data_IF_799615534260
#
_entry.id   IF_799615534260
#
_cell.length_a   1.000
_cell.length_b   1.000
_cell.length_c   1.000
_cell.angle_alpha   90.00
_cell.angle_beta   90.00
_cell.angle_gamma   90.00
#
_symmetry.space_group_name_H-M   'P 1'
#
loop_
_entity.id
_entity.type
_entity.pdbx_description
1 polymer ?
#
# COMPACT_ATOMS: atom_id res chain seq x y z
N UNK A 1 16.97 5.11 15.78
CA UNK A 1 15.81 5.95 15.62
C UNK A 1 14.61 6.02 16.69
N UNK A 2 14.11 7.23 17.74
CA UNK A 2 12.53 6.52 18.44
C UNK A 2 11.83 7.53 17.69
N UNK A 3 10.60 6.67 17.71
CA UNK A 3 9.22 7.11 16.70
C UNK A 3 8.18 6.81 17.76
N UNK A 4 7.84 8.22 18.20
CA UNK A 4 6.34 7.56 19.24
C UNK A 4 6.87 6.85 20.31
N UNK A 5 8.04 7.21 20.93
CA UNK A 5 8.53 6.66 22.04
C UNK A 5 9.04 4.93 22.16
N UNK A 6 8.89 4.34 20.74
CA UNK A 6 9.22 3.37 20.08
C UNK A 6 10.44 2.96 19.25
N UNK A 7 11.28 2.22 19.63
CA UNK A 7 12.91 1.49 18.66
C UNK A 7 12.34 1.63 17.36
N UNK A 8 12.94 2.40 16.27
CA UNK A 8 12.64 1.99 14.86
C UNK A 8 13.97 0.98 14.66
N UNK A 9 14.06 -0.84 14.49
CA UNK A 9 14.94 -1.60 14.08
C UNK A 9 15.18 -1.47 12.55
N UNK A 10 14.02 -1.32 11.89
CA UNK A 10 14.15 -1.55 10.33
C UNK A 10 13.75 0.29 9.25
N UNK A 11 14.90 0.98 9.30
CA UNK A 11 14.48 2.25 8.60
C UNK A 11 14.43 2.48 7.18
N UNK A 12 14.43 1.12 6.56
CA UNK A 12 14.06 1.16 4.82
C UNK A 12 12.35 0.30 4.99
N UNK A 13 12.24 -0.97 6.07
CA UNK A 13 10.88 -0.56 6.11
C UNK A 13 10.13 0.08 6.42
N UNK A 14 10.43 1.49 6.94
CA UNK A 14 9.52 2.70 7.15
C UNK A 14 9.60 3.04 6.50
N UNK A 15 10.46 3.63 5.95
CA UNK A 15 10.28 4.32 4.65
C UNK A 15 9.05 3.50 3.67
N UNK A 16 9.23 2.23 3.27
CA UNK A 16 8.24 1.31 2.62
C UNK A 16 6.63 1.74 3.31
N UNK A 17 6.77 1.74 4.24
CA UNK A 17 5.89 2.22 5.34
C UNK A 17 4.93 3.27 5.09
N UNK A 18 5.81 4.37 5.27
CA UNK A 18 5.80 5.79 4.58
C UNK A 18 4.90 5.80 3.35
N UNK A 19 5.72 5.69 2.35
CA UNK A 19 5.28 5.48 1.29
C UNK A 19 3.77 5.55 0.45
N UNK A 20 3.44 4.06 1.46
CA UNK A 20 2.31 3.84 1.01
C UNK A 20 1.29 4.81 1.87
N UNK A 21 1.41 4.84 3.27
CA UNK A 21 0.60 5.57 3.91
C UNK A 21 0.47 6.77 3.24
N UNK A 22 1.28 7.53 2.71
CA UNK A 22 0.99 8.82 1.71
C UNK A 22 0.30 9.00 0.81
N UNK A 23 0.58 7.60 -0.23
CA UNK A 23 -0.29 7.05 -1.58
C UNK A 23 -1.86 7.06 -1.01
N UNK A 24 -2.02 6.08 0.00
CA UNK A 24 -2.99 5.96 0.43
C UNK A 24 -4.06 7.40 0.85
N UNK A 25 -3.01 8.72 1.97
CA UNK A 25 -3.57 9.27 1.99
C UNK A 25 -4.14 10.53 0.88
N UNK A 26 -3.61 10.96 0.03
CA UNK A 26 -3.55 11.23 -0.94
C UNK A 26 -4.57 10.99 -1.75
N UNK A 27 -4.29 9.87 -1.85
CA UNK A 27 -5.84 8.87 -2.66
C UNK A 27 -6.97 9.42 -2.20
N UNK A 28 -7.14 9.08 -0.87
CA UNK A 28 -8.47 9.55 -0.12
C UNK A 28 -8.70 11.18 0.18
N UNK A 29 -7.88 11.75 0.10
CA UNK A 29 -8.09 13.39 0.12
C UNK A 29 -8.81 13.07 -1.51
N UNK A 30 -8.28 13.31 -2.96
CA UNK A 30 -9.14 13.08 -3.99
C UNK A 30 -10.30 12.49 -4.07
N UNK A 31 -10.41 11.88 -3.25
CA UNK A 31 -11.88 10.77 -3.47
C UNK A 31 -12.89 11.83 -2.13
N UNK A 32 -12.38 12.25 -1.36
CA UNK A 32 -13.01 13.28 -0.61
C UNK A 32 -13.40 14.99 -1.12
N UNK A 33 -12.35 14.97 -2.12
CA UNK A 33 -12.57 16.19 -3.02
C UNK A 33 -13.98 16.00 -4.39
N UNK A 34 -14.20 14.56 -4.57
CA UNK A 34 -15.08 14.21 -5.44
C UNK A 34 -16.23 14.37 -4.69
N UNK A 35 -16.67 13.77 -3.47
CA UNK A 35 -17.33 13.38 -2.28
C UNK A 35 -18.24 14.12 -1.39
N UNK A 36 -17.39 15.12 -1.21
CA UNK A 36 -17.61 16.13 -0.05
C UNK A 36 -18.43 17.22 -0.83
N UNK A 37 -19.59 17.54 -0.67
CA UNK A 37 -20.32 18.98 -1.37
C UNK A 37 -20.08 20.47 -0.39
N UNK A 38 -18.78 20.60 -1.23
CA UNK A 38 -18.23 21.95 -0.73
C UNK A 38 -17.61 22.65 -2.22
N UNK A 39 -18.45 23.62 -3.13
CA UNK A 39 -17.96 23.58 -4.18
C UNK A 39 -16.36 24.05 -4.91
N UNK A 40 -15.42 24.10 -3.88
CA UNK A 40 -14.37 24.84 -3.94
C UNK A 40 -12.87 23.65 -3.54
N UNK A 41 -13.30 22.28 -3.39
CA UNK A 41 -12.72 21.14 -3.24
C UNK A 41 -12.78 20.34 -4.50
N UNK A 42 -13.72 20.10 -5.31
CA UNK A 42 -13.57 19.98 -6.82
C UNK A 42 -12.80 20.87 -7.84
N UNK A 43 -12.81 22.27 -7.39
CA UNK A 43 -11.72 23.15 -8.27
C UNK A 43 -10.29 22.80 -8.07
N UNK A 44 -9.86 22.36 -6.49
CA UNK A 44 -8.75 21.91 -6.59
C UNK A 44 -8.26 20.81 -6.77
N UNK A 45 -8.83 19.74 -7.34
CA UNK A 45 -8.79 18.64 -8.43
C UNK A 45 -8.42 19.18 -10.11
N UNK A 46 -8.96 20.20 -10.26
CA UNK A 46 -8.85 20.98 -11.52
C UNK A 46 -7.57 21.86 -11.63
N UNK A 47 -6.97 22.21 -10.56
CA UNK A 47 -5.95 22.72 -10.23
C UNK A 47 -4.33 22.10 -10.34
N UNK A 48 -3.62 23.20 -11.20
CA UNK A 48 -2.13 22.98 -11.61
C UNK A 48 -1.71 22.62 -10.34
N UNK A 49 -1.86 22.97 -9.27
CA UNK A 49 -0.98 22.90 -8.01
C UNK A 49 -1.57 21.56 -7.04
N UNK A 50 -2.27 21.39 -6.86
CA UNK A 50 -3.19 20.09 -6.41
C UNK A 50 -2.17 18.58 -7.06
N UNK A 51 -1.78 18.80 -8.50
CA UNK A 51 -1.44 17.96 -9.47
C UNK A 51 0.33 17.85 -9.42
N UNK A 52 1.00 19.35 -8.77
CA UNK A 52 1.97 19.73 -8.81
C UNK A 52 2.70 18.48 -7.34
N UNK A 53 1.78 19.09 -6.14
CA UNK A 53 2.16 18.82 -4.68
C UNK A 53 1.51 17.16 -5.35
N UNK A 54 0.87 16.41 -5.89
CA UNK A 54 0.50 14.59 -5.65
C UNK A 54 1.62 14.22 -6.69
N UNK A 55 2.49 14.35 -7.77
CA UNK A 55 3.31 13.75 -8.37
C UNK A 55 4.76 14.42 -7.55
N UNK A 56 5.12 15.20 -7.26
CA UNK A 56 6.38 15.77 -6.17
C UNK A 56 6.44 14.79 -5.23
N UNK A 57 5.03 14.15 -4.26
CA UNK A 57 4.68 12.95 -3.67
C UNK A 57 5.19 11.78 -4.31
N UNK A 58 4.30 11.63 -4.87
CA UNK A 58 4.81 10.65 -6.11
C UNK A 58 6.17 9.95 -6.32
N UNK A 59 6.84 11.13 -6.63
CA UNK A 59 8.39 11.22 -6.68
C UNK A 59 8.72 10.26 -5.46
N UNK A 60 8.78 11.48 -4.34
CA UNK A 60 9.25 11.06 -3.23
C UNK A 60 8.51 9.02 -2.41
N UNK A 61 7.83 9.22 -2.71
CA UNK A 61 7.36 7.73 -2.42
C UNK A 61 7.86 6.78 -3.46
N UNK A 62 8.21 7.18 -4.67
CA UNK A 62 8.88 5.86 -5.64
C UNK A 62 10.42 6.04 -5.46
N UNK A 63 10.54 7.12 -4.61
CA UNK A 63 12.21 6.69 -3.94
C UNK A 63 12.13 6.27 -2.69
N UNK A 64 11.48 6.14 -2.22
CA UNK A 64 11.55 5.61 -0.43
C UNK A 64 10.77 4.06 -1.04
N UNK A 65 10.39 4.19 -1.74
CA UNK A 65 10.28 2.00 -1.84
C UNK A 65 11.12 1.84 -2.58
N UNK A 66 11.81 2.57 -3.85
CA UNK A 66 13.49 2.15 -3.86
C UNK A 66 14.28 1.52 -3.24
N UNK A 67 14.38 2.82 -2.44
CA UNK A 67 15.60 2.61 -1.00
C UNK A 67 14.88 1.36 0.17
N UNK A 68 13.44 1.08 -0.02
CA UNK A 68 13.21 0.17 0.72
C UNK A 68 13.60 -1.59 0.36
N UNK A 69 13.55 -1.54 -0.78
CA UNK A 69 13.85 -2.73 -2.03
C UNK A 69 15.25 -3.06 -2.87
N UNK A 70 15.63 -1.87 -3.33
CA UNK A 70 16.44 -2.20 -4.10
C UNK A 70 17.97 -3.06 -3.97
N UNK A 71 18.58 -2.38 -2.86
CA UNK A 71 19.81 -3.77 -2.33
C UNK A 71 19.62 -5.45 -2.07
N UNK A 72 17.57 -5.58 -1.63
CA UNK A 72 17.50 -6.76 -1.74
C UNK A 72 17.35 -7.41 -2.84
N UNK A 73 17.03 -6.72 -3.68
CA UNK A 73 17.30 -6.77 -5.52
C UNK A 73 18.71 -7.66 -5.47
N UNK A 74 19.65 -6.69 -5.62
CA UNK A 74 20.72 -6.89 -5.81
C UNK A 74 21.37 -8.03 -4.98
N UNK A 75 21.20 -8.26 -3.58
CA UNK A 75 21.72 -8.93 -2.76
C UNK A 75 21.54 -10.36 -2.95
N UNK A 76 20.11 -10.83 -2.99
CA UNK A 76 19.77 -11.81 -3.78
C UNK A 76 20.02 -12.94 -4.67
N UNK A 77 19.98 -13.70 -4.56
CA UNK A 77 20.02 -14.98 -5.59
C UNK A 77 18.63 -16.14 -5.86
N UNK A 78 18.81 -16.59 -7.22
CA UNK A 78 17.89 -17.28 -7.00
C UNK A 78 16.85 -17.03 -6.99
N UNK A 79 15.69 -18.03 -6.38
CA UNK A 79 13.86 -17.67 -6.32
C UNK A 79 13.93 -16.31 -5.75
N UNK A 80 14.87 -16.17 -4.42
CA UNK A 80 15.10 -15.04 -3.39
C UNK A 80 15.22 -13.69 -4.06
N UNK A 81 15.48 -13.68 -5.46
CA UNK A 81 15.71 -12.72 -6.60
C UNK A 81 14.87 -12.14 -6.75
N UNK A 82 13.91 -13.17 -7.52
CA UNK A 82 12.98 -12.79 -8.21
C UNK A 82 11.62 -12.22 -7.27
N UNK A 83 11.72 -12.89 -6.00
CA UNK A 83 10.76 -12.29 -5.10
C UNK A 83 11.04 -11.05 -4.63
N UNK A 84 12.18 -10.39 -4.33
CA UNK A 84 12.65 -9.56 -3.99
C UNK A 84 12.23 -8.40 -5.29
N UNK A 85 12.68 -8.58 -6.41
CA UNK A 85 11.78 -8.08 -8.08
C UNK A 85 10.75 -8.02 -7.77
N UNK A 86 9.71 -9.10 -7.29
CA UNK A 86 8.15 -8.92 -7.45
C UNK A 86 7.30 -7.92 -6.31
N UNK A 87 8.24 -8.03 -5.24
CA UNK A 87 8.13 -7.18 -4.39
C UNK A 87 8.16 -5.58 -4.61
N UNK A 88 9.63 -5.22 -4.96
CA UNK A 88 9.76 -4.27 -5.95
C UNK A 88 8.43 -3.89 -6.71
N UNK A 89 8.52 -4.66 -7.42
CA UNK A 89 7.59 -4.04 -9.04
C UNK A 89 6.35 -3.83 -8.13
N UNK A 90 5.72 -4.55 -7.43
CA UNK A 90 4.20 -4.05 -6.72
C UNK A 90 4.45 -3.47 -6.13
N UNK A 91 5.34 -2.88 -5.13
CA UNK A 91 5.86 -1.40 -4.55
C UNK A 91 5.71 -0.09 -5.39
N UNK A 92 6.28 -0.23 -6.31
CA UNK A 92 6.67 0.78 -7.78
C UNK A 92 5.00 1.02 -8.14
N UNK A 93 4.82 -0.05 -8.85
CA UNK A 93 2.81 -0.26 -9.29
C UNK A 93 2.08 0.59 -8.34
N UNK A 94 2.31 -0.01 -6.80
CA UNK A 94 1.57 0.82 -5.98
C UNK A 94 1.01 2.05 -5.60
N UNK A 95 2.60 2.60 -5.71
CA UNK A 95 3.28 4.37 -5.44
C UNK A 95 2.62 5.32 -6.59
N UNK A 96 2.90 4.26 -7.64
CA UNK A 96 2.40 5.07 -8.77
C UNK A 96 0.91 5.07 -9.63
N UNK A 97 -0.09 5.10 -8.29
CA UNK A 97 -1.75 4.74 -8.96
C UNK A 97 -2.27 5.99 -8.54
N UNK A 98 -1.50 7.34 -8.29
CA UNK A 98 -2.33 8.84 -8.65
C UNK A 98 -1.66 9.67 -9.78
N UNK A 99 -0.79 8.58 -10.76
CA UNK A 99 -0.69 8.95 -12.25
C UNK A 99 -1.35 7.92 -13.14
N UNK A 100 -2.08 6.95 -12.24
CA UNK A 100 -2.94 6.13 -13.37
C UNK A 100 -4.44 6.57 -13.24
N UNK A 101 -4.42 7.30 -11.85
CA UNK A 101 -5.77 8.45 -11.75
C UNK A 101 -5.82 9.66 -12.60
N UNK A 102 -5.07 10.31 -12.51
CA UNK A 102 -4.92 11.26 -13.66
C UNK A 102 -4.74 11.08 -14.98
N UNK A 103 -4.61 9.60 -15.64
CA UNK A 103 -5.11 9.59 -16.97
C UNK A 103 -6.12 9.03 -16.75
N UNK A 104 -7.13 8.65 -15.89
CA UNK A 104 -7.76 7.77 -16.23
C UNK A 104 -9.11 9.46 -16.15
N UNK A 105 -8.84 10.19 -15.32
CA UNK A 105 -9.85 11.42 -15.54
C UNK A 105 -9.78 12.06 -15.95
N UNK A 106 -8.74 12.35 -16.74
CA UNK A 106 -8.05 13.10 -17.86
C UNK A 106 -9.05 12.31 -19.34
N UNK A 107 -8.70 10.61 -19.28
CA UNK A 107 -9.48 10.00 -20.73
C UNK A 107 -11.34 10.17 -20.73
N UNK A 108 -11.70 10.30 -19.25
CA UNK A 108 -13.07 10.64 -19.13
C UNK A 108 -13.98 11.76 -18.89
N UNK A 109 -12.74 12.46 -19.26
CA UNK A 109 -13.21 13.97 -18.76
C UNK A 109 -13.48 14.58 -17.53
N UNK A 110 -13.16 13.76 -16.73
CA UNK A 110 -13.79 13.24 -14.82
C UNK A 110 -13.60 14.64 -14.37
N UNK A 111 -12.28 15.49 -14.96
CA UNK A 111 -12.43 17.65 -14.98
C UNK A 111 -13.40 17.85 -14.62
N UNK A 112 -13.90 18.04 -16.03
CA UNK A 112 -14.64 19.10 -16.03
C UNK A 112 -16.18 18.52 -15.68
N UNK A 113 -16.31 17.20 -15.78
CA UNK A 113 -17.71 16.77 -15.02
C UNK A 113 -17.59 15.53 -14.17
N UNK A 114 -17.67 15.77 -13.36
CA UNK A 114 -17.62 14.91 -11.88
C UNK A 114 -18.41 14.18 -12.29
N UNK A 115 -17.63 12.50 -11.73
CA UNK A 115 -18.08 11.33 -12.48
C UNK A 115 -19.17 11.17 -11.52
N UNK A 116 -20.09 10.33 -12.18
CA UNK A 116 -21.24 9.27 -11.15
C UNK A 116 -21.04 8.25 -10.15
N UNK A 117 -21.37 8.44 -9.17
CA UNK A 117 -21.29 7.59 -7.99
C UNK A 117 -20.86 6.06 -8.70
N UNK A 118 -21.88 5.61 -9.59
CA UNK A 118 -21.56 4.21 -10.30
C UNK A 118 -19.92 4.19 -10.83
N UNK A 119 -19.87 5.18 -11.27
CA UNK A 119 -18.33 4.96 -12.48
C UNK A 119 -17.53 5.34 -11.48
N UNK A 120 -17.12 5.59 -10.16
CA UNK A 120 -16.17 5.65 -9.41
C UNK A 120 -16.68 4.68 -8.82
N UNK A 121 -17.47 3.78 -8.63
CA UNK A 121 -17.56 2.85 -7.73
C UNK A 121 -17.20 1.40 -8.61
N UNK A 122 -17.38 1.12 -9.49
CA UNK A 122 -16.32 0.90 -10.81
C UNK A 122 -14.91 0.66 -11.20
N UNK A 123 -14.71 1.91 -10.84
CA UNK A 123 -13.30 1.85 -10.98
C UNK A 123 -12.83 2.00 -9.69
N UNK A 124 -13.11 2.13 -8.57
CA UNK A 124 -12.46 1.41 -7.31
C UNK A 124 -12.66 0.13 -7.13
N UNK A 125 -13.46 -0.50 -7.84
CA UNK A 125 -13.14 -2.50 -7.66
C UNK A 125 -12.41 -2.96 -8.60
N UNK A 126 -12.18 -2.31 -10.09
CA UNK A 126 -11.03 -2.23 -11.03
C UNK A 126 -9.81 -1.98 -10.02
N UNK A 127 -9.45 -0.81 -9.39
CA UNK A 127 -8.47 -0.96 -8.63
C UNK A 127 -7.99 -1.54 -8.17
N UNK A 128 -9.07 -1.89 -6.67
CA UNK A 128 -9.08 -2.86 -5.75
C UNK A 128 -8.55 -4.00 -6.54
N UNK A 129 -9.24 -4.71 -7.57
CA UNK A 129 -8.98 -6.02 -8.28
C UNK A 129 -7.52 -6.56 -8.93
N UNK A 130 -6.90 -5.15 -9.60
CA UNK A 130 -5.54 -5.11 -9.77
C UNK A 130 -4.55 -5.14 -8.71
N UNK A 131 -4.98 -4.37 -7.51
CA UNK A 131 -4.10 -3.98 -6.36
C UNK A 131 -4.20 -5.50 -5.70
N UNK A 132 -4.90 -6.40 -5.60
CA UNK A 132 -5.20 -7.99 -5.01
C UNK A 132 -4.29 -8.48 -6.22
N UNK A 133 -4.12 -8.60 -7.54
CA UNK A 133 -3.67 -8.97 -8.45
C UNK A 133 -2.47 -9.33 -7.90
N UNK A 134 -1.94 -7.85 -7.46
CA UNK A 134 -0.50 -7.27 -7.79
C UNK A 134 0.21 -7.86 -6.28
N UNK A 135 -0.91 -7.36 -5.29
CA UNK A 135 -0.11 -7.66 -3.80
C UNK A 135 -0.03 -9.34 -3.57
N UNK A 136 -1.05 -9.80 -4.36
CA UNK A 136 -1.35 -11.10 -3.80
C UNK A 136 -1.14 -12.52 -5.09
N UNK A 137 -1.84 -12.05 -5.66
CA UNK A 137 -1.54 -13.20 -6.99
C UNK A 137 0.03 -13.47 -7.23
N UNK A 138 0.82 -12.33 -7.99
CA UNK A 138 1.85 -12.23 -8.78
C UNK A 138 2.67 -13.12 -7.40
N UNK A 139 2.81 -12.74 -5.80
CA UNK A 139 3.86 -13.52 -4.82
C UNK A 139 3.34 -14.77 -4.65
N UNK A 140 2.47 -15.32 -4.65
CA UNK A 140 1.55 -16.80 -4.55
C UNK A 140 1.84 -16.92 -5.67
N UNK A 141 2.03 -16.60 -7.24
CA UNK A 141 2.64 -17.72 -8.24
C UNK A 141 4.09 -17.82 -8.07
N UNK A 142 5.04 -16.42 -7.97
CA UNK A 142 6.36 -16.61 -7.34
C UNK A 142 6.74 -17.72 -6.14
N UNK A 143 5.97 -17.72 -5.42
CA UNK A 143 5.91 -18.78 -4.34
C UNK A 143 5.86 -20.24 -4.56
N UNK A 144 5.02 -20.57 -6.05
CA UNK A 144 4.35 -21.38 -6.78
C UNK A 144 5.74 -22.09 -7.32
N UNK A 145 5.92 -21.10 -8.35
CA UNK A 145 6.87 -21.85 -9.01
C UNK A 145 8.70 -22.30 -8.44
N UNK A 146 8.60 -21.17 -7.81
CA UNK A 146 9.94 -21.53 -6.65
C UNK A 146 9.40 -23.02 -6.05
N UNK A 147 8.45 -23.79 -5.60
CA UNK A 147 7.97 -24.46 -4.65
C UNK A 147 8.58 -24.21 -3.23
N UNK A 148 8.28 -23.24 -3.10
CA UNK A 148 8.13 -22.66 -1.37
C UNK A 148 7.11 -22.29 -1.03
N UNK A 149 5.87 -23.32 -0.83
CA UNK A 149 4.35 -22.88 -0.16
C UNK A 149 4.13 -22.38 1.26
N UNK A 150 5.09 -22.77 2.30
CA UNK A 150 5.26 -22.66 3.58
C UNK A 150 5.91 -20.73 3.98
N UNK A 151 5.36 -20.20 2.74
CA UNK A 151 5.93 -18.87 2.18
C UNK A 151 4.36 -17.97 2.00
N UNK A 152 3.17 -18.71 1.93
CA UNK A 152 2.05 -17.98 1.21
C UNK A 152 1.48 -16.93 2.84
N UNK A 153 1.85 -17.59 3.64
CA UNK A 153 2.45 -16.64 5.44
C UNK A 153 2.80 -15.86 5.17
N UNK A 154 2.54 -14.76 4.83
CA UNK A 154 3.46 -13.18 5.37
C UNK A 154 3.72 -13.22 6.71
N UNK A 155 5.40 -13.37 7.00
CA UNK A 155 5.84 -12.88 7.83
C UNK A 155 5.66 -13.50 9.02
N UNK A 156 5.00 -14.56 9.88
CA UNK A 156 4.62 -14.53 11.36
C UNK A 156 5.59 -16.31 10.65
N UNK A 157 6.62 -16.30 10.32
CA UNK A 157 7.20 -17.51 11.29
C UNK A 157 7.16 -17.70 12.62
N UNK A 158 6.33 -17.91 13.35
CA UNK A 158 6.36 -17.80 14.56
C UNK A 158 4.82 -17.57 15.03
N UNK A 159 4.06 -18.34 15.77
CA UNK A 159 2.74 -18.63 16.23
C UNK A 159 2.61 -17.37 17.07
N UNK A 160 0.95 -16.49 16.53
CA UNK A 160 0.69 -15.44 17.59
C UNK A 160 -0.43 -15.04 16.58
N UNK A 161 -1.97 -16.18 16.85
CA UNK A 161 -2.45 -15.30 16.09
C UNK A 161 -3.27 -13.89 16.03
N UNK A 162 -3.32 -13.04 17.01
CA UNK A 162 -2.80 -11.72 17.25
C UNK A 162 -1.93 -10.73 15.61
N UNK A 163 -1.15 -11.67 15.51
CA UNK A 163 -0.06 -11.19 14.51
C UNK A 163 -1.18 -10.93 13.25
N UNK A 164 -1.64 -11.79 12.85
CA UNK A 164 -2.45 -12.16 11.40
C UNK A 164 -3.56 -10.74 11.27
N UNK A 165 -4.50 -10.68 13.13
CA UNK A 165 -5.63 -10.07 12.96
C UNK A 165 -4.76 -8.30 13.02
N UNK A 166 -3.96 -8.50 13.63
CA UNK A 166 -3.37 -6.81 13.58
C UNK A 166 -2.80 -6.39 12.03
N UNK A 167 -2.41 -7.39 11.12
CA UNK A 167 -2.33 -7.53 9.56
C UNK A 167 -3.55 -6.63 9.00
N UNK A 168 -4.34 -7.76 8.98
CA UNK A 168 -5.55 -7.72 8.61
C UNK A 168 -6.54 -6.41 8.62
N UNK A 169 -6.02 -5.98 10.16
CA UNK A 169 -7.19 -4.62 10.46
C UNK A 169 -8.07 -3.84 9.85
N UNK A 170 -6.54 -3.24 9.12
CA UNK A 170 -7.49 -2.16 8.05
C UNK A 170 -8.42 -2.41 7.60
N UNK A 171 -7.87 -3.45 6.85
CA UNK A 171 -9.71 -4.40 5.71
C UNK A 171 -10.83 -4.94 6.91
N UNK A 172 -10.65 -5.24 7.90
CA UNK A 172 -11.81 -5.88 8.86
C UNK A 172 -12.41 -3.97 9.10
N UNK A 173 -11.51 -3.41 8.92
CA UNK A 173 -11.88 -1.96 9.38
C UNK A 173 -12.83 -1.32 8.27
N UNK A 174 -12.02 -1.37 7.47
CA UNK A 174 -12.84 -1.28 5.92
C UNK A 174 -14.13 -1.68 5.19
N UNK A 175 -14.12 -2.72 5.92
CA UNK A 175 -15.34 -4.01 5.67
C UNK A 175 -16.16 -3.46 6.96
N UNK A 176 -16.12 -2.86 7.83
CA UNK A 176 -17.11 -2.53 9.00
C UNK A 176 -17.59 -1.19 8.95
N UNK A 177 -16.39 -0.13 8.52
CA UNK A 177 -17.25 1.47 7.50
C UNK A 177 -18.08 1.09 6.63
N UNK A 178 -17.40 0.65 5.36
CA UNK A 178 -18.46 0.08 4.24
C UNK A 178 -20.19 -0.55 5.21
N UNK A 179 -20.15 -1.60 6.06
CA UNK A 179 -21.26 -1.73 6.65
C UNK A 179 -22.36 -0.60 7.05
N UNK A 180 -21.43 -0.14 8.08
CA UNK A 180 -22.09 1.03 8.70
C UNK A 180 -23.00 2.20 7.84
N UNK A 181 -21.76 2.47 7.41
CA UNK A 181 -21.89 3.76 5.64
C UNK A 181 -23.07 3.20 5.19
N UNK A 182 -23.58 1.96 4.39
CA UNK A 182 -24.31 1.79 3.24
C UNK A 182 -25.77 2.02 4.29
N UNK A 183 -25.19 0.73 5.48
CA UNK A 183 -26.98 1.39 6.37
C UNK A 183 -27.06 3.04 6.79
N UNK A 184 -26.39 3.60 6.57
CA UNK A 184 -26.68 4.91 6.78
C UNK A 184 -26.92 5.74 5.40
N UNK A 185 -27.41 5.22 4.47
CA UNK A 185 -27.05 5.70 3.00
C UNK A 185 -26.01 6.79 2.62
N UNK A 186 -25.12 6.64 3.47
CA UNK A 186 -23.82 7.55 3.26
C UNK A 186 -22.16 6.86 2.63
N UNK A 187 -21.38 7.79 1.78
CA UNK A 187 -20.54 7.10 0.79
C UNK A 187 -19.46 6.88 1.52
N UNK A 188 -18.92 7.39 2.94
CA UNK A 188 -17.76 7.94 3.20
C UNK A 188 -16.67 6.82 3.39
N UNK A 189 -17.23 5.50 3.41
CA UNK A 189 -16.44 3.84 2.65
C UNK A 189 -15.56 4.59 1.47
N UNK A 190 -16.18 4.91 0.71
CA UNK A 190 -15.43 5.52 -0.79
C UNK A 190 -14.45 6.17 -0.21
N UNK A 191 -14.61 7.59 0.39
CA UNK A 191 -13.22 8.09 0.63
C UNK A 191 -12.32 7.62 1.76
N UNK A 192 -12.39 6.76 2.64
CA UNK A 192 -11.32 6.06 3.16
C UNK A 192 -10.86 4.77 2.87
N UNK A 193 -11.58 4.13 1.37
CA UNK A 193 -11.06 3.09 0.88
C UNK A 193 -10.18 3.23 0.55
N UNK A 194 -8.54 4.25 0.18
CA UNK A 194 -7.50 4.24 -0.16
C UNK A 194 -6.87 4.21 0.74
N UNK A 195 -7.05 4.90 2.15
CA UNK A 195 -6.40 4.77 2.98
C UNK A 195 -6.30 3.92 3.31
N UNK A 196 -7.35 2.89 4.10
CA UNK A 196 -6.95 1.59 4.72
C UNK A 196 -6.18 0.09 3.74
N UNK A 197 -6.70 0.71 2.39
CA UNK A 197 -6.48 -0.34 1.67
C UNK A 197 -4.43 -0.09 1.20
N UNK A 198 -4.07 1.03 1.53
CA UNK A 198 -2.06 1.01 1.44
C UNK A 198 -1.95 1.03 2.97
N UNK A 199 -2.83 1.43 3.87
CA UNK A 199 -2.34 1.08 5.65
C UNK A 199 -2.67 -0.51 5.78
N UNK A 200 -3.00 -1.38 4.98
CA UNK A 200 -3.28 -3.07 5.08
C UNK A 200 -2.45 -3.08 4.32
N UNK A 201 -1.41 -2.19 2.97
CA UNK A 201 -0.27 -2.74 2.22
C UNK A 201 0.90 -2.07 3.25
N UNK A 202 0.87 -0.98 3.98
CA UNK A 202 1.77 -1.09 5.19
C UNK A 202 2.04 -1.45 6.10
N UNK A 203 1.13 -2.65 6.59
CA UNK A 203 1.46 -3.38 7.78
C UNK A 203 2.69 -4.10 8.08
N UNK A 204 2.84 -5.01 6.90
CA UNK A 204 4.18 -5.92 7.08
C UNK A 204 5.41 -4.96 7.33
N UNK A 205 5.32 -3.51 6.54
CA UNK A 205 6.61 -3.38 6.55
C UNK A 205 6.36 -2.62 7.82
N UNK A 206 5.49 -1.80 8.65
CA UNK A 206 5.19 -1.46 10.10
C UNK A 206 6.07 -2.27 10.58
N UNK A 207 4.76 -3.85 10.93
CA UNK A 207 5.57 -4.73 11.74
C UNK A 207 7.16 -5.26 11.97
N UNK A 208 7.38 -5.03 10.63
CA UNK A 208 9.05 -4.87 10.10
C UNK A 208 9.85 -3.96 11.08
N UNK A 209 9.60 -2.50 10.85
CA UNK A 209 10.25 -1.79 11.24
C UNK A 209 10.79 -1.43 12.36
N UNK A 210 9.38 -2.18 13.37
CA UNK A 210 9.50 -2.25 14.73
C UNK A 210 9.62 -3.34 15.32
N UNK A 211 10.07 -4.36 14.93
CA UNK A 211 10.36 -5.71 15.23
C UNK A 211 12.32 -5.88 15.41
N UNK A 212 12.26 -6.16 16.53
CA UNK A 212 14.12 -6.37 16.39
C UNK A 212 14.23 -7.39 15.78
N UNK A 213 15.20 -7.33 15.28
CA UNK A 213 15.89 -8.74 14.13
C UNK A 213 16.30 -9.70 14.97
N UNK A 214 16.03 -10.70 14.49
CA UNK A 214 16.07 -12.20 15.94
C UNK A 214 18.00 -11.87 16.25
N UNK A 215 18.10 -12.53 16.96
CA UNK A 215 19.88 -12.36 17.28
C UNK A 215 20.58 -13.51 15.87
N UNK A 216 21.40 -12.85 15.59
CA UNK A 216 22.20 -13.91 14.68
C UNK A 216 22.65 -14.50 15.47
N UNK A 217 22.30 -15.97 15.49
CA UNK A 217 22.50 -17.05 16.06
C UNK A 217 24.66 -16.71 16.17
N UNK A 218 25.15 -16.74 16.96
CA UNK A 218 26.77 -16.22 17.18
C UNK A 218 27.14 -17.91 16.25
N UNK A 219 28.22 -17.42 15.26
CA UNK A 219 28.84 -18.78 14.13
C UNK A 219 29.21 -19.45 15.13
N UNK A 220 28.63 -20.68 15.18
CA UNK A 220 28.87 -22.01 16.45
C UNK A 220 30.76 -22.06 15.91
N UNK A 221 31.64 -21.44 16.95
CA UNK A 221 33.18 -21.63 17.06
C UNK A 221 33.24 -23.19 17.29
N UNK A 222 32.02 -24.31 17.02
CA UNK A 222 32.49 -25.63 16.96
C UNK A 222 31.80 -26.54 16.03
N UNK A 223 32.67 -27.11 15.29
CA UNK A 223 32.42 -28.22 14.15
C UNK A 223 33.65 -28.51 12.73
N UNK A 224 34.39 -28.85 13.44
CA UNK A 224 35.83 -29.33 12.84
C UNK A 224 35.37 -31.07 12.26
#
# INVERSE_FOLDING_TARGET
MKLFGHQVYDQRALAGALALLLVGANLSIMMAFYFFPGGEAFALLQSRWWWELTFSMEILCLALMWMCHHERVFEASGWKKARAASRLIVGLAGVSVPSWVLVICAANDWFQHPPALMDLAYYAAVVFVVWVALAYVIPVTVALIARKPGFIYLGLKGKRRGGAILLSSPFLLLLLVAAIEILRGSHLHIVVWPFLTYLHGAMPYLVKAFRPAPPKAAPSLIGG
#
